data_IF_390168654895
#
_entry.id   IF_390168654895
#
_cell.length_a   1.000
_cell.length_b   1.000
_cell.length_c   1.000
_cell.angle_alpha   90.00
_cell.angle_beta   90.00
_cell.angle_gamma   90.00
#
_symmetry.space_group_name_H-M   'P 1'
#
loop_
_entity.id
_entity.type
_entity.pdbx_description
1 polymer ?
#
# COMPACT_ATOMS: atom_id res chain seq x y z
N UNK A 1 -42.69 21.07 -96.33
CA UNK A 1 -43.61 21.33 -95.35
C UNK A 1 -42.46 20.90 -94.29
N UNK A 2 -43.03 21.72 -93.30
CA UNK A 2 -42.07 22.20 -92.03
C UNK A 2 -42.82 21.07 -90.82
N UNK A 3 -41.59 20.03 -90.28
CA UNK A 3 -42.03 19.93 -88.85
C UNK A 3 -40.86 20.01 -87.40
N UNK A 4 -41.58 20.56 -86.92
CA UNK A 4 -40.62 21.12 -85.56
C UNK A 4 -39.88 19.60 -84.45
N UNK A 5 -38.72 19.76 -84.45
CA UNK A 5 -38.43 19.03 -83.50
C UNK A 5 -38.22 19.54 -82.16
N UNK A 6 -39.23 18.93 -80.84
CA UNK A 6 -39.08 19.50 -79.68
C UNK A 6 -37.70 19.13 -79.19
N UNK A 7 -36.93 19.69 -78.30
CA UNK A 7 -35.57 19.95 -77.48
C UNK A 7 -36.17 19.82 -76.05
N UNK A 8 -36.23 18.40 -75.44
CA UNK A 8 -36.14 18.09 -74.42
C UNK A 8 -35.32 18.58 -73.58
N UNK A 9 -35.67 19.41 -72.62
CA UNK A 9 -34.31 19.82 -71.57
C UNK A 9 -33.77 18.66 -70.40
N UNK A 10 -32.72 18.20 -70.83
CA UNK A 10 -32.40 17.57 -69.71
C UNK A 10 -31.59 17.83 -68.63
N UNK A 11 -32.66 18.27 -66.83
CA UNK A 11 -32.50 19.15 -65.99
C UNK A 11 -31.26 18.17 -65.27
N UNK A 12 -29.55 17.73 -65.36
CA UNK A 12 -28.82 17.41 -64.49
C UNK A 12 -29.29 17.86 -62.83
N UNK A 13 -29.81 17.38 -62.52
CA UNK A 13 -29.64 17.59 -60.66
C UNK A 13 -28.10 17.30 -60.19
N UNK A 14 -27.60 18.28 -59.89
CA UNK A 14 -26.10 18.33 -59.43
C UNK A 14 -26.30 17.91 -57.62
N UNK A 15 -26.17 16.88 -57.57
CA UNK A 15 -26.27 15.94 -56.03
C UNK A 15 -25.12 16.47 -55.49
N UNK A 16 -24.96 17.21 -54.53
CA UNK A 16 -23.51 17.87 -54.03
C UNK A 16 -23.63 16.08 -52.72
N UNK A 17 -22.35 15.61 -52.83
CA UNK A 17 -21.93 14.09 -52.34
C UNK A 17 -20.87 15.39 -50.73
N UNK A 18 -22.34 15.48 -49.91
CA UNK A 18 -21.22 15.61 -48.63
C UNK A 18 -20.25 14.79 -48.24
N UNK A 19 -19.39 14.97 -48.28
CA UNK A 19 -18.04 13.82 -47.80
C UNK A 19 -18.14 14.42 -46.06
N UNK A 20 -18.48 13.61 -45.34
CA UNK A 20 -18.65 13.78 -43.68
C UNK A 20 -17.19 12.71 -43.63
N UNK A 21 -16.06 14.05 -43.29
CA UNK A 21 -14.65 13.54 -42.95
C UNK A 21 -15.13 12.92 -41.36
N UNK A 22 -15.84 11.87 -40.92
CA UNK A 22 -15.34 11.19 -39.23
C UNK A 22 -13.91 11.20 -39.14
N UNK A 23 -13.68 12.34 -38.33
CA UNK A 23 -12.49 12.33 -37.58
C UNK A 23 -12.63 11.99 -36.28
N UNK A 24 -12.03 10.21 -37.09
CA UNK A 24 -12.01 9.70 -35.16
C UNK A 24 -10.72 10.33 -34.33
N UNK A 25 -11.28 10.68 -33.42
CA UNK A 25 -10.83 11.69 -32.09
C UNK A 25 -10.63 10.45 -31.36
N UNK A 26 -9.26 9.75 -31.80
CA UNK A 26 -8.67 9.27 -31.14
C UNK A 26 -8.60 9.26 -29.84
N UNK A 27 -9.29 8.63 -28.72
CA UNK A 27 -8.71 8.99 -27.03
C UNK A 27 -7.24 8.03 -27.19
N UNK A 28 -6.18 8.62 -27.55
CA UNK A 28 -4.82 8.48 -26.52
C UNK A 28 -5.28 8.80 -25.42
N UNK A 29 -5.76 7.80 -24.66
CA UNK A 29 -5.84 7.55 -22.89
C UNK A 29 -4.27 8.03 -22.55
N UNK A 30 -3.25 8.69 -22.01
CA UNK A 30 -2.08 8.22 -21.83
C UNK A 30 -1.76 6.88 -21.62
N UNK A 31 -0.64 6.23 -21.84
CA UNK A 31 -0.45 4.94 -21.90
C UNK A 31 0.26 5.18 -20.18
N UNK A 32 -0.33 5.09 -19.51
CA UNK A 32 0.04 5.18 -17.73
C UNK A 32 1.41 4.37 -18.04
N UNK A 33 3.09 5.43 -17.79
CA UNK A 33 4.13 4.81 -17.81
C UNK A 33 4.22 3.63 -17.15
N UNK A 34 4.65 2.32 -17.56
CA UNK A 34 4.82 1.31 -16.83
C UNK A 34 5.85 1.95 -15.64
N UNK A 35 5.48 1.61 -14.05
CA UNK A 35 6.37 2.38 -13.51
C UNK A 35 7.54 1.45 -13.09
N UNK A 36 9.00 1.66 -13.22
CA UNK A 36 9.55 1.10 -12.74
C UNK A 36 9.78 0.81 -11.58
N UNK A 37 8.76 -0.51 -11.52
CA UNK A 37 9.09 -1.57 -10.37
C UNK A 37 10.38 -1.64 -9.64
N UNK A 38 11.59 -1.88 -10.07
CA UNK A 38 13.07 -1.85 -9.23
C UNK A 38 13.22 -0.16 -8.37
N UNK A 39 12.81 0.81 -9.32
CA UNK A 39 12.84 1.73 -8.34
C UNK A 39 12.48 2.41 -7.50
N UNK A 40 11.17 1.57 -7.60
CA UNK A 40 10.13 1.87 -6.59
C UNK A 40 10.06 1.07 -5.06
N UNK A 41 10.63 -0.04 -5.69
CA UNK A 41 11.00 -0.86 -4.39
C UNK A 41 12.20 -0.22 -3.85
N UNK A 42 13.50 0.24 -4.43
CA UNK A 42 14.34 0.89 -3.96
C UNK A 42 13.29 2.14 -3.16
N UNK A 43 12.59 2.92 -3.23
CA UNK A 43 12.14 4.12 -2.73
C UNK A 43 11.52 3.09 -1.24
N UNK A 44 10.72 1.83 -1.82
CA UNK A 44 10.08 1.35 -0.02
C UNK A 44 11.32 1.06 0.76
N UNK A 45 12.16 0.34 0.02
CA UNK A 45 13.57 -0.14 1.29
C UNK A 45 13.60 0.64 1.97
N UNK A 46 14.07 2.19 1.28
CA UNK A 46 15.25 3.18 1.94
C UNK A 46 13.48 3.96 3.00
N UNK A 47 12.72 4.18 2.46
CA UNK A 47 11.69 4.45 3.67
C UNK A 47 11.16 3.46 4.56
N UNK A 48 11.04 2.43 4.58
CA UNK A 48 11.02 1.31 5.64
C UNK A 48 12.42 1.46 6.85
N UNK A 49 13.25 1.54 5.64
CA UNK A 49 15.04 1.56 6.65
C UNK A 49 14.94 2.64 7.48
N UNK A 50 14.28 4.02 7.01
CA UNK A 50 14.54 5.65 7.57
C UNK A 50 13.26 4.91 8.42
N UNK A 51 11.99 4.67 8.72
CA UNK A 51 10.72 4.24 9.62
C UNK A 51 11.83 3.49 10.91
N UNK A 52 12.31 2.84 10.63
CA UNK A 52 13.50 1.73 11.33
C UNK A 52 13.94 3.07 12.74
N UNK A 53 14.60 3.37 11.87
CA UNK A 53 15.90 4.70 12.01
C UNK A 53 15.41 5.47 12.93
N UNK A 54 13.91 6.13 12.38
CA UNK A 54 13.44 7.44 13.03
C UNK A 54 12.96 6.79 14.69
N UNK A 55 12.08 5.45 14.78
CA UNK A 55 12.48 4.82 16.30
C UNK A 55 13.31 4.58 16.97
N UNK A 56 14.20 3.80 16.69
CA UNK A 56 15.58 3.50 17.57
C UNK A 56 16.17 5.41 18.02
N UNK A 57 16.10 6.35 16.95
CA UNK A 57 16.42 7.29 17.35
C UNK A 57 15.53 8.33 18.27
N UNK A 58 14.40 7.68 19.01
CA UNK A 58 13.26 8.23 19.17
C UNK A 58 12.67 9.85 18.88
N UNK A 59 12.76 9.86 17.08
CA UNK A 59 12.24 10.67 16.58
C UNK A 59 10.98 10.21 15.78
N UNK A 60 9.82 11.01 17.44
CA UNK A 60 8.20 10.94 17.56
C UNK A 60 8.09 11.48 16.46
N UNK A 61 8.30 12.53 15.49
CA UNK A 61 7.88 13.19 14.52
C UNK A 61 8.30 12.60 12.95
N UNK A 62 9.17 12.17 13.11
CA UNK A 62 9.79 11.90 11.66
C UNK A 62 9.02 10.21 11.69
N UNK A 63 9.30 9.36 12.83
CA UNK A 63 8.81 8.11 12.95
C UNK A 63 6.99 8.49 12.05
N UNK A 64 6.13 8.98 13.14
CA UNK A 64 4.70 8.82 12.81
C UNK A 64 3.98 9.98 11.75
N UNK A 65 5.38 10.99 10.72
CA UNK A 65 5.39 10.94 9.36
C UNK A 65 5.29 9.98 8.23
N UNK A 66 5.76 8.88 8.50
CA UNK A 66 6.22 7.30 7.81
C UNK A 66 4.21 6.74 7.36
N UNK A 67 3.94 7.35 8.55
CA UNK A 67 2.39 6.52 8.66
C UNK A 67 1.56 7.71 7.61
N UNK A 68 0.45 6.46 7.18
CA UNK A 68 -0.94 7.49 6.82
C UNK A 68 -1.70 8.04 7.64
N UNK A 69 -2.67 8.78 7.59
CA UNK A 69 -3.36 9.36 8.51
C UNK A 69 -4.84 8.31 9.10
N UNK A 70 -5.02 7.05 8.48
CA UNK A 70 -6.02 5.78 8.06
C UNK A 70 -5.42 4.75 8.92
N UNK A 71 -3.73 5.11 8.76
CA UNK A 71 -2.79 3.80 9.03
C UNK A 71 -3.20 3.13 10.45
N UNK A 72 -3.17 1.75 10.30
CA UNK A 72 -3.65 0.94 11.54
C UNK A 72 -2.46 -0.10 11.91
N UNK A 73 -1.95 -0.07 13.32
CA UNK A 73 -1.02 -0.83 14.08
C UNK A 73 -1.39 -1.95 14.47
N UNK A 74 -0.60 -3.45 14.54
CA UNK A 74 -0.92 -4.24 14.97
C UNK A 74 0.28 -4.71 15.89
N UNK A 75 0.16 -4.58 17.03
CA UNK A 75 1.74 -5.10 18.03
C UNK A 75 1.60 -6.91 18.13
N UNK A 76 2.71 -6.84 19.14
CA UNK A 76 3.18 -8.16 19.74
C UNK A 76 1.94 -9.22 20.17
N UNK A 77 1.03 -8.38 21.12
CA UNK A 77 -0.12 -8.70 22.02
C UNK A 77 -1.24 -9.14 20.90
N UNK A 78 -2.14 -9.56 21.23
CA UNK A 78 -3.56 -10.19 20.48
C UNK A 78 -4.72 -8.37 20.73
N UNK A 79 -4.15 -8.36 21.67
CA UNK A 79 -5.09 -6.83 22.25
C UNK A 79 -4.35 -6.09 21.55
N UNK A 80 -3.68 -5.72 21.01
CA UNK A 80 -2.53 -4.44 20.29
C UNK A 80 -3.16 -3.94 18.75
N UNK A 81 -4.24 -3.80 18.38
CA UNK A 81 -4.46 -2.86 17.50
C UNK A 81 -4.90 -1.46 17.71
N UNK A 82 -4.28 -0.63 17.12
CA UNK A 82 -5.13 0.79 17.17
C UNK A 82 -5.03 1.92 15.64
N UNK A 83 -5.21 2.60 15.37
CA UNK A 83 -5.27 3.27 14.79
C UNK A 83 -4.21 4.54 14.95
N UNK A 84 -3.92 5.08 14.02
CA UNK A 84 -2.43 5.80 14.42
C UNK A 84 -2.26 6.85 15.25
N UNK A 85 -3.71 7.68 15.89
CA UNK A 85 -4.04 8.50 16.77
C UNK A 85 -3.42 7.55 18.09
N UNK A 86 -4.20 6.56 18.56
CA UNK A 86 -4.01 5.72 19.83
C UNK A 86 -3.32 4.99 19.49
N UNK A 87 -1.97 4.39 18.36
CA UNK A 87 -0.63 4.56 18.26
C UNK A 87 0.33 5.68 18.97
N UNK A 88 0.03 6.36 18.43
CA UNK A 88 0.72 7.88 18.58
C UNK A 88 0.81 7.97 20.39
N UNK A 89 -0.60 8.04 20.99
CA UNK A 89 -0.81 8.00 22.27
C UNK A 89 0.45 6.95 23.09
N UNK A 90 -0.10 5.90 22.72
CA UNK A 90 0.60 4.93 23.32
C UNK A 90 2.44 4.95 23.68
N UNK A 91 2.31 5.14 21.72
CA UNK A 91 4.35 5.00 22.15
C UNK A 91 4.69 6.44 22.60
N UNK A 92 4.02 7.59 22.78
CA UNK A 92 4.62 8.77 22.85
C UNK A 92 5.42 8.58 24.42
N UNK A 93 5.32 7.84 25.87
CA UNK A 93 6.11 7.69 26.60
C UNK A 93 7.43 7.06 26.35
N UNK A 94 7.52 5.80 25.42
CA UNK A 94 8.59 5.54 24.89
C UNK A 94 9.37 6.57 24.19
N UNK A 95 8.96 6.97 23.00
CA UNK A 95 9.84 8.27 22.45
C UNK A 95 10.52 9.33 23.64
N UNK A 96 9.74 9.76 24.78
CA UNK A 96 10.03 11.34 25.30
C UNK A 96 11.40 10.33 26.13
N UNK A 97 11.41 9.57 26.78
CA UNK A 97 12.55 8.79 27.52
C UNK A 97 13.73 8.66 26.63
N UNK A 98 13.88 8.76 25.06
CA UNK A 98 14.92 9.20 24.30
C UNK A 98 15.11 7.56 23.91
N UNK A 99 14.16 6.62 23.24
CA UNK A 99 14.62 5.46 23.15
C UNK A 99 13.16 4.52 22.99
N UNK A 100 12.78 3.99 21.96
CA UNK A 100 11.14 3.57 21.68
C UNK A 100 12.02 2.41 21.33
N UNK A 101 11.97 1.44 19.70
CA UNK A 101 12.35 0.07 19.87
C UNK A 101 13.66 0.50 18.78
N UNK A 102 14.77 -0.48 18.95
CA UNK A 102 15.33 -0.83 17.42
C UNK A 102 14.99 -2.22 17.00
N UNK A 103 14.35 -1.70 15.91
CA UNK A 103 14.08 -3.00 14.84
C UNK A 103 15.76 -2.72 13.79
N UNK A 104 16.15 -3.98 13.46
CA UNK A 104 16.94 -4.56 12.20
C UNK A 104 17.13 -5.36 11.31
N UNK A 105 16.14 -4.72 10.33
CA UNK A 105 15.70 -6.00 8.76
C UNK A 105 16.75 -6.51 8.58
N UNK A 106 16.76 -7.76 8.40
CA UNK A 106 17.57 -8.69 7.94
C UNK A 106 17.22 -9.56 7.16
N UNK A 107 15.94 -9.81 6.43
CA UNK A 107 15.62 -10.17 5.19
C UNK A 107 13.99 -9.62 5.12
N UNK A 108 13.55 -9.24 3.64
CA UNK A 108 13.23 -8.37 3.49
C UNK A 108 12.48 -8.73 1.76
N UNK A 109 11.16 -8.96 1.68
CA UNK A 109 10.28 -8.89 0.19
C UNK A 109 9.55 -7.90 0.41
N UNK A 110 9.57 -7.36 -0.75
CA UNK A 110 8.24 -6.24 -1.33
C UNK A 110 7.51 -7.00 -2.81
N UNK A 111 5.96 -6.53 -2.56
CA UNK A 111 5.49 -6.73 -3.94
C UNK A 111 4.46 -5.88 -4.02
N UNK A 112 4.39 -5.47 -5.46
CA UNK A 112 3.33 -4.44 -5.56
C UNK A 112 2.34 -4.71 -6.45
N UNK A 113 1.00 -4.03 -6.37
CA UNK A 113 0.03 -4.15 -7.51
C UNK A 113 0.11 -3.90 -8.44
N UNK A 114 -0.97 -4.20 -9.03
CA UNK A 114 -0.99 -3.62 -10.85
C UNK A 114 -0.32 -2.32 -11.73
N UNK A 115 -1.10 -1.32 -10.28
CA UNK A 115 -1.07 -0.24 -10.23
C UNK A 115 0.64 0.56 -9.93
N UNK A 116 0.75 -0.07 -9.73
CA UNK A 116 2.52 0.26 -8.79
C UNK A 116 2.40 1.64 -7.59
N UNK A 117 1.18 1.44 -7.44
CA UNK A 117 0.96 2.54 -6.06
C UNK A 117 0.24 2.34 -5.06
N UNK A 118 0.56 0.82 -4.48
CA UNK A 118 0.27 -0.37 -3.04
C UNK A 118 1.48 -1.13 -3.51
N UNK A 119 1.58 -1.28 -2.28
CA UNK A 119 2.91 -2.50 -2.29
C UNK A 119 2.74 -3.22 -0.63
N UNK A 120 2.99 -4.75 -0.83
CA UNK A 120 2.94 -4.92 0.76
C UNK A 120 4.37 -5.49 0.60
N UNK A 121 4.73 -5.72 1.78
CA UNK A 121 6.00 -6.65 2.28
C UNK A 121 5.85 -7.67 3.42
N UNK A 122 6.86 -8.51 3.96
CA UNK A 122 6.95 -9.35 4.93
C UNK A 122 8.89 -9.09 5.24
N UNK A 123 9.18 -9.00 6.21
CA UNK A 123 10.35 -8.77 6.88
C UNK A 123 10.66 -9.80 7.82
N UNK A 124 11.79 -10.19 8.28
CA UNK A 124 12.79 -10.80 9.55
C UNK A 124 13.16 -9.25 10.45
N UNK A 125 12.80 -9.10 11.07
CA UNK A 125 13.64 -7.90 12.03
C UNK A 125 14.45 -8.77 13.40
N UNK A 126 15.65 -8.51 13.51
CA UNK A 126 16.45 -8.53 14.70
C UNK A 126 16.14 -7.38 15.85
N UNK A 127 15.25 -8.49 17.11
CA UNK A 127 14.90 -7.09 18.26
C UNK A 127 15.77 -7.81 19.17
N UNK A 128 15.05 -6.27 20.41
CA UNK A 128 14.74 -6.91 21.88
C UNK A 128 14.66 -8.19 21.96
N UNK A 129 13.52 -8.51 21.60
CA UNK A 129 12.57 -9.82 21.62
C UNK A 129 12.76 -10.80 20.77
N UNK A 130 14.43 -10.88 19.89
CA UNK A 130 14.62 -11.96 18.80
C UNK A 130 14.37 -11.37 18.11
N UNK A 131 13.96 -12.68 17.17
CA UNK A 131 13.27 -12.43 15.43
C UNK A 131 12.24 -12.28 15.77
N UNK A 132 11.87 -11.12 15.20
CA UNK A 132 10.47 -10.85 14.74
C UNK A 132 10.09 -11.15 13.36
N UNK A 133 8.53 -10.93 12.65
CA UNK A 133 7.88 -10.69 11.77
C UNK A 133 7.90 -9.25 11.77
N UNK A 134 7.65 -8.71 10.86
CA UNK A 134 6.94 -7.22 10.11
C UNK A 134 5.95 -7.69 9.40
N UNK A 135 5.20 -7.53 8.79
CA UNK A 135 4.63 -7.37 7.72
C UNK A 135 3.74 -6.49 7.89
N UNK A 136 3.06 -5.41 6.05
CA UNK A 136 2.33 -4.35 5.99
C UNK A 136 2.33 -3.93 4.73
N UNK A 137 1.15 -3.18 4.90
CA UNK A 137 1.08 -2.28 3.57
C UNK A 137 1.45 -0.96 3.29
N UNK A 138 2.07 -0.49 2.59
CA UNK A 138 2.68 0.88 2.15
C UNK A 138 1.67 1.09 1.17
N UNK A 139 1.60 2.84 0.87
CA UNK A 139 0.85 3.16 0.00
C UNK A 139 1.27 4.90 -1.29
N UNK A 140 1.33 4.96 -2.11
CA UNK A 140 2.31 5.96 -2.27
C UNK A 140 1.35 7.24 -2.63
N UNK A 141 1.73 8.03 -1.80
CA UNK A 141 1.03 9.23 -1.70
C UNK A 141 2.13 10.74 -2.14
N UNK A 142 1.51 11.11 -3.48
CA UNK A 142 1.82 12.03 -4.19
C UNK A 142 3.52 11.13 -4.23
N UNK A 143 4.82 11.56 -4.27
CA UNK A 143 6.59 11.01 -4.37
C UNK A 143 6.88 9.60 -3.35
N UNK A 144 6.09 9.99 -2.11
CA UNK A 144 6.48 9.58 -0.90
C UNK A 144 5.67 8.17 -0.71
N UNK A 145 6.72 7.36 -0.54
CA UNK A 145 5.42 6.48 0.26
C UNK A 145 5.53 6.23 1.76
N UNK A 146 4.12 5.86 2.22
CA UNK A 146 3.76 5.75 3.64
C UNK A 146 3.38 4.26 3.87
N UNK A 147 3.92 4.30 5.36
CA UNK A 147 2.76 2.74 5.65
C UNK A 147 1.18 3.07 6.21
N UNK A 148 0.28 2.43 5.74
CA UNK A 148 -0.80 2.28 6.21
C UNK A 148 -1.25 1.12 7.38
N UNK A 149 -0.90 -0.02 6.30
CA UNK A 149 -0.63 -0.98 8.06
C UNK A 149 0.46 -1.57 7.93
N UNK A 150 1.02 -2.03 9.28
CA UNK A 150 2.03 -2.42 10.25
C UNK A 150 1.62 -3.37 10.86
N UNK A 151 2.34 -5.02 10.53
CA UNK A 151 1.86 -5.90 11.57
C UNK A 151 2.99 -6.57 12.50
N UNK A 152 3.08 -6.35 14.03
CA UNK A 152 4.45 -6.80 14.25
C UNK A 152 3.71 -8.11 15.08
N UNK A 153 5.10 -9.13 15.29
CA UNK A 153 5.04 -10.75 15.31
C UNK A 153 5.96 -10.93 15.64
N UNK A 154 6.21 -11.68 17.43
CA UNK A 154 6.68 -12.64 17.52
C UNK A 154 7.07 -13.93 16.72
N UNK A 155 8.34 -14.33 16.60
CA UNK A 155 8.62 -15.52 16.04
C UNK A 155 8.98 -16.68 17.02
N UNK A 156 8.45 -17.94 16.97
CA UNK A 156 8.92 -19.18 17.52
C UNK A 156 8.94 -20.38 16.75
N UNK A 157 10.13 -20.76 17.10
CA UNK A 157 11.08 -22.01 16.28
C UNK A 157 9.75 -23.13 16.72
N UNK A 158 9.24 -23.71 15.62
CA UNK A 158 8.58 -25.08 15.77
C UNK A 158 8.88 -26.02 17.01
N UNK A 159 9.64 -26.29 16.94
CA UNK A 159 10.60 -27.20 18.07
C UNK A 159 10.44 -26.54 20.17
N UNK A 160 9.77 -25.42 19.55
CA UNK A 160 9.68 -24.58 20.88
C UNK A 160 7.82 -24.37 21.27
N UNK A 161 7.14 -24.47 20.23
CA UNK A 161 5.31 -24.45 20.12
C UNK A 161 4.99 -25.61 21.69
N UNK A 162 5.58 -26.12 22.07
CA UNK A 162 4.55 -27.32 23.23
C UNK A 162 5.26 -26.36 24.11
N UNK A 163 6.02 -26.06 24.19
CA UNK A 163 6.70 -25.01 25.70
C UNK A 163 5.68 -23.64 25.24
N UNK A 164 5.95 -23.28 24.82
CA UNK A 164 4.94 -21.68 24.72
C UNK A 164 3.51 -21.87 24.85
N UNK A 165 2.73 -23.08 24.20
CA UNK A 165 1.49 -23.28 23.90
C UNK A 165 0.60 -23.01 25.56
N UNK A 166 1.37 -23.44 26.33
CA UNK A 166 0.41 -23.70 27.59
C UNK A 166 1.01 -22.36 28.76
N UNK A 167 2.22 -21.88 28.62
CA UNK A 167 2.14 -20.31 28.70
C UNK A 167 1.45 -19.12 28.45
N UNK A 168 0.71 -19.25 27.32
CA UNK A 168 -0.04 -18.11 26.78
C UNK A 168 -1.50 -18.71 26.72
N UNK A 169 -1.88 -19.95 26.82
CA UNK A 169 -3.07 -20.54 26.79
C UNK A 169 -4.61 -20.09 27.93
N UNK A 170 -4.04 -19.79 29.24
CA UNK A 170 -4.99 -19.10 29.87
C UNK A 170 -5.25 -17.65 29.48
N UNK A 171 -4.32 -16.99 29.09
CA UNK A 171 -4.76 -15.10 28.68
C UNK A 171 -5.53 -15.35 27.26
N UNK A 172 -5.22 -16.17 26.50
CA UNK A 172 -5.43 -16.17 25.03
C UNK A 172 -6.90 -17.32 25.31
N UNK A 173 -7.16 -18.01 25.59
CA UNK A 173 -8.51 -18.69 26.03
C UNK A 173 -9.88 -17.33 26.70
N UNK A 174 -9.38 -16.58 27.22
CA UNK A 174 -9.89 -15.39 27.93
C UNK A 174 -10.37 -14.60 26.53
N UNK A 175 -9.30 -14.42 25.53
CA UNK A 175 -9.16 -13.24 24.74
C UNK A 175 -10.38 -13.94 23.68
N UNK A 176 -10.01 -15.44 23.39
CA UNK A 176 -10.70 -16.10 22.26
C UNK A 176 -12.24 -16.28 22.63
N UNK A 177 -12.31 -16.96 23.92
CA UNK A 177 -13.93 -16.57 24.94
C UNK A 177 -14.36 -15.29 24.52
N UNK A 178 -14.16 -14.34 24.58
CA UNK A 178 -14.77 -12.73 24.51
C UNK A 178 -14.83 -12.09 22.95
N UNK A 179 -14.01 -12.97 22.37
CA UNK A 179 -14.34 -12.63 20.84
C UNK A 179 -15.29 -13.83 19.85
N UNK A 180 -15.29 -14.78 20.14
CA UNK A 180 -16.76 -15.72 19.72
C UNK A 180 -17.97 -15.81 19.92
N UNK A 181 -17.95 -14.85 20.99
CA UNK A 181 -18.94 -14.21 22.05
C UNK A 181 -19.82 -13.05 21.61
N UNK A 182 -19.40 -12.35 20.38
CA UNK A 182 -19.90 -11.22 19.81
C UNK A 182 -20.36 -12.02 18.75
#
# INVERSE_FOLDING_TARGET
MIQKSDLSKFFFILIPVIAIIFTTAGCNAPVKSVRDTANEKKQVIAMLDSFNIAAAKADYKTYFNFYTDDAIFTGTDATERWDKKSFMAYAKPYFDKGHAWDFKSIDRHIYFDKTGSTAWFDELLNTQMKICRGSGVVVKQGNDWKVQQYILSTTVPNDKLDSVIPMKSHQEDSIINKLIKK
#
